data_IF_691872048461
#
_entry.id   IF_691872048461
#
_cell.length_a   1.000
_cell.length_b   1.000
_cell.length_c   1.000
_cell.angle_alpha   90.00
_cell.angle_beta   90.00
_cell.angle_gamma   90.00
#
_symmetry.space_group_name_H-M   'P 1'
#
loop_
_entity.id
_entity.type
_entity.pdbx_description
1 polymer ?
#
# COMPACT_ATOMS: atom_id res chain seq x y z
N UNK A 1 2.55 -24.91 8.85
CA UNK A 1 2.70 -23.75 9.91
C UNK A 1 1.61 -22.84 10.52
N UNK A 2 2.03 -22.34 11.48
CA UNK A 2 1.07 -21.63 12.18
C UNK A 2 1.24 -20.39 11.54
N UNK A 3 0.11 -19.45 11.26
CA UNK A 3 0.45 -18.25 10.47
C UNK A 3 0.19 -17.06 11.18
N UNK A 4 1.07 -16.39 11.38
CA UNK A 4 1.54 -15.44 12.78
C UNK A 4 0.30 -14.16 12.39
N UNK A 5 0.01 -14.08 13.58
CA UNK A 5 -0.59 -13.18 14.14
C UNK A 5 0.32 -12.25 14.45
N UNK A 6 0.24 -10.79 13.50
CA UNK A 6 0.79 -9.47 13.64
C UNK A 6 0.72 -8.44 14.17
N UNK A 7 0.39 -7.86 15.80
CA UNK A 7 0.19 -7.08 16.50
C UNK A 7 1.27 -6.74 17.12
N UNK A 8 1.49 -5.30 15.97
CA UNK A 8 2.73 -4.31 16.75
C UNK A 8 1.82 -3.89 17.80
N UNK A 9 2.70 -2.59 18.40
CA UNK A 9 2.53 -1.46 19.21
C UNK A 9 2.47 -0.29 18.48
N UNK A 10 3.20 0.02 17.56
CA UNK A 10 3.48 0.78 16.80
C UNK A 10 4.25 0.68 15.45
N UNK A 11 4.32 0.98 14.48
CA UNK A 11 5.08 1.00 13.24
C UNK A 11 6.10 1.45 12.96
N UNK A 12 7.29 1.26 12.29
CA UNK A 12 8.61 2.34 12.23
C UNK A 12 8.70 2.69 11.03
N UNK A 13 7.73 2.04 9.76
CA UNK A 13 8.09 2.37 8.87
C UNK A 13 6.84 1.51 7.75
N UNK A 14 5.90 2.22 6.85
CA UNK A 14 5.10 1.81 6.31
C UNK A 14 5.30 2.43 4.64
N UNK A 15 5.07 1.48 3.85
CA UNK A 15 5.33 1.66 2.56
C UNK A 15 4.30 1.03 1.30
N UNK A 16 4.49 1.62 0.22
CA UNK A 16 4.32 0.28 -0.85
C UNK A 16 5.14 0.38 -2.46
N UNK A 17 5.12 -0.64 -2.83
CA UNK A 17 5.90 -0.99 -3.47
C UNK A 17 5.60 -1.85 -4.83
N UNK A 18 5.73 -1.85 -5.98
CA UNK A 18 5.80 -2.83 -7.01
C UNK A 18 6.77 -3.22 -7.82
N UNK A 19 6.99 -4.49 -7.95
CA UNK A 19 8.18 -5.27 -9.13
C UNK A 19 7.61 -6.05 -9.55
N UNK A 20 8.61 -5.82 -10.84
CA UNK A 20 8.58 -6.58 -12.51
C UNK A 20 7.80 -5.23 -13.55
N UNK A 21 7.82 -5.69 -14.71
CA UNK A 21 7.50 -4.65 -15.66
C UNK A 21 6.45 -3.62 -16.00
N UNK A 22 5.96 -2.59 -16.09
CA UNK A 22 5.07 -2.04 -16.73
C UNK A 22 3.66 -2.66 -17.00
N UNK A 23 2.41 -3.20 -16.36
CA UNK A 23 1.46 -3.70 -17.06
C UNK A 23 1.81 -5.64 -16.32
N UNK A 24 2.66 -5.69 -16.22
CA UNK A 24 2.99 -6.75 -15.34
C UNK A 24 3.50 -7.13 -13.67
N UNK A 25 3.22 -5.82 -13.27
CA UNK A 25 3.65 -5.75 -11.80
C UNK A 25 2.89 -6.72 -10.51
N UNK A 26 3.48 -6.64 -9.69
CA UNK A 26 3.00 -7.01 -8.53
C UNK A 26 3.48 -6.27 -7.34
N UNK A 27 2.11 -5.95 -6.55
CA UNK A 27 1.93 -5.03 -5.44
C UNK A 27 2.07 -5.71 -4.42
N UNK A 28 2.70 -4.82 -3.31
CA UNK A 28 2.89 -5.20 -1.92
C UNK A 28 2.51 -3.87 -1.20
N UNK A 29 2.17 -4.09 -0.36
CA UNK A 29 2.26 -3.35 1.07
C UNK A 29 3.59 -4.00 1.94
N UNK A 30 4.20 -2.82 2.43
CA UNK A 30 5.86 -3.54 3.60
C UNK A 30 5.71 -2.26 4.56
N UNK A 31 5.44 -2.98 5.89
CA UNK A 31 5.97 -2.67 7.05
C UNK A 31 6.66 -2.99 7.63
N UNK A 32 7.56 -2.20 8.93
CA UNK A 32 8.52 -2.63 9.62
C UNK A 32 8.04 -1.97 11.14
N UNK A 33 8.82 -2.91 11.90
CA UNK A 33 8.51 -2.82 13.54
C UNK A 33 10.67 -3.54 14.00
N UNK A 34 10.68 -2.94 14.69
CA UNK A 34 12.01 -3.30 15.57
C UNK A 34 13.26 -4.57 14.71
N UNK A 35 13.19 -4.14 13.93
CA UNK A 35 13.99 -5.06 12.90
C UNK A 35 13.23 -6.25 11.94
N UNK A 36 11.69 -6.71 12.10
CA UNK A 36 10.68 -7.03 11.36
C UNK A 36 10.49 -6.81 10.41
N UNK A 37 10.12 -7.38 9.35
CA UNK A 37 9.98 -6.56 7.83
C UNK A 37 8.53 -7.80 7.47
N UNK A 38 7.14 -7.07 7.53
CA UNK A 38 6.27 -8.14 6.76
C UNK A 38 6.01 -7.48 5.14
N UNK A 39 5.63 -8.09 4.49
CA UNK A 39 5.64 -7.73 2.84
C UNK A 39 4.45 -8.77 2.51
N UNK A 40 3.42 -8.07 2.61
CA UNK A 40 1.91 -8.48 1.81
C UNK A 40 1.74 -8.27 0.28
N UNK A 41 1.00 -8.94 -0.46
CA UNK A 41 0.80 -9.16 -1.65
C UNK A 41 -0.60 -8.18 -1.78
N UNK A 42 -0.96 -7.97 -2.38
CA UNK A 42 -2.02 -6.13 -2.76
C UNK A 42 -2.62 -6.57 -3.86
N UNK A 43 -3.86 -6.10 -4.32
CA UNK A 43 -3.77 -5.54 -5.18
C UNK A 43 -4.10 -4.24 -5.37
N UNK A 44 -3.57 -3.61 -7.01
CA UNK A 44 -3.71 -2.21 -7.38
C UNK A 44 -4.37 -1.54 -6.92
N UNK A 45 -5.42 -2.11 -6.93
CA UNK A 45 -7.15 -1.50 -6.67
C UNK A 45 -7.19 -1.13 -4.85
N UNK A 46 -6.62 -2.16 -4.46
CA UNK A 46 -6.65 -2.28 -2.70
C UNK A 46 -5.63 -1.33 -2.15
N UNK A 47 -4.46 -0.97 -2.57
CA UNK A 47 -3.78 -0.07 -2.69
C UNK A 47 -3.92 1.60 -3.04
N UNK A 48 -4.46 1.22 -4.22
CA UNK A 48 -5.44 2.92 -4.74
C UNK A 48 -7.04 3.45 -3.60
N UNK A 49 -7.62 2.24 -3.22
CA UNK A 49 -8.72 2.66 -2.33
C UNK A 49 -8.06 2.63 -0.71
N UNK A 50 -7.09 2.20 -0.47
CA UNK A 50 -6.58 2.52 0.60
C UNK A 50 -6.09 4.39 1.00
N UNK A 51 -5.29 4.54 -0.21
CA UNK A 51 -4.71 5.75 -0.15
C UNK A 51 -5.83 7.17 -0.19
N UNK A 52 -6.97 6.63 -0.52
CA UNK A 52 -8.27 7.17 -1.06
C UNK A 52 -8.91 7.62 0.27
N UNK A 53 -9.24 6.63 0.75
CA UNK A 53 -9.80 6.13 1.91
C UNK A 53 -9.28 7.05 3.01
N UNK A 54 -7.54 6.57 3.17
CA UNK A 54 -6.70 7.71 4.37
C UNK A 54 -6.47 9.08 4.18
N UNK A 55 -6.56 9.16 2.54
CA UNK A 55 -6.84 10.85 2.08
C UNK A 55 -7.99 11.74 2.92
N UNK A 56 -9.32 11.13 2.59
CA UNK A 56 -10.35 11.62 3.36
C UNK A 56 -10.12 12.17 4.81
N UNK A 57 -9.72 10.73 5.40
CA UNK A 57 -9.63 11.15 7.36
C UNK A 57 -9.05 11.65 7.54
N UNK A 58 -7.62 11.78 6.78
CA UNK A 58 -6.58 13.12 7.17
C UNK A 58 -6.99 14.49 6.68
N UNK A 59 -7.91 14.47 6.07
CA UNK A 59 -8.56 16.32 5.86
C UNK A 59 -8.79 16.22 6.79
N UNK A 60 -9.90 15.15 7.68
CA UNK A 60 -10.56 15.86 8.80
C UNK A 60 -9.54 16.04 9.97
N UNK A 61 -8.54 15.85 10.00
CA UNK A 61 -7.52 15.89 11.03
C UNK A 61 -6.76 17.48 10.97
N UNK A 62 -6.01 17.27 12.11
CA UNK A 62 -5.13 18.58 12.32
C UNK A 62 -4.24 18.65 11.08
N UNK A 63 -3.68 19.89 10.67
CA UNK A 63 -2.36 20.01 9.89
C UNK A 63 -1.05 19.21 10.53
N UNK A 64 -0.76 18.46 9.33
CA UNK A 64 0.99 17.82 9.70
C UNK A 64 1.82 18.98 9.81
N UNK A 65 2.84 18.46 10.15
CA UNK A 65 4.65 19.34 9.91
C UNK A 65 4.84 18.56 8.83
N UNK A 66 5.33 19.47 7.81
CA UNK A 66 5.60 19.27 6.58
C UNK A 66 7.41 18.28 6.62
N UNK A 67 7.93 18.99 7.29
CA UNK A 67 9.27 18.48 7.73
C UNK A 67 9.22 16.85 7.95
N UNK A 68 8.38 16.75 9.13
CA UNK A 68 7.90 15.08 9.80
C UNK A 68 7.55 14.49 8.79
N UNK A 69 6.81 14.99 7.85
CA UNK A 69 6.52 14.00 6.91
C UNK A 69 7.31 13.52 5.66
N UNK A 70 8.36 14.69 4.87
CA UNK A 70 9.29 14.44 4.45
C UNK A 70 10.60 13.13 4.84
N UNK A 71 10.88 13.19 5.99
CA UNK A 71 11.49 12.62 7.09
C UNK A 71 10.81 11.09 6.94
N UNK A 72 9.26 10.82 7.57
CA UNK A 72 9.20 9.42 7.45
C UNK A 72 8.95 9.32 6.09
N UNK A 73 8.46 9.83 4.73
CA UNK A 73 8.78 9.63 3.86
C UNK A 73 10.24 8.56 3.01
N UNK A 74 11.49 9.67 3.42
CA UNK A 74 12.54 9.30 3.16
C UNK A 74 12.98 7.84 4.03
N UNK A 75 12.55 7.57 5.31
CA UNK A 75 12.77 6.00 5.85
C UNK A 75 11.79 5.34 6.00
N UNK A 76 10.80 5.05 4.54
CA UNK A 76 9.78 4.28 4.37
C UNK A 76 10.57 3.58 2.56
N UNK A 77 11.68 3.50 2.71
CA UNK A 77 12.16 2.30 1.93
C UNK A 77 11.22 1.38 1.36
N UNK A 78 11.39 0.73 0.44
CA UNK A 78 10.97 -0.88 0.18
C UNK A 78 11.83 -1.74 -0.67
N UNK A 79 12.46 -2.60 0.32
CA UNK A 79 12.61 -3.64 -0.36
C UNK A 79 11.90 -4.33 -1.18
N UNK A 80 12.33 -5.15 -2.42
CA UNK A 80 11.71 -6.24 -2.74
C UNK A 80 11.92 -7.66 -1.98
N UNK A 81 10.45 -7.86 -2.15
CA UNK A 81 10.72 -8.84 -0.99
C UNK A 81 11.12 -10.14 -1.45
N UNK A 82 11.11 -10.25 -2.75
CA UNK A 82 11.36 -11.85 -3.43
C UNK A 82 9.57 -12.78 -3.19
N UNK A 83 9.85 -13.06 -1.71
CA UNK A 83 8.35 -13.79 -1.61
C UNK A 83 7.70 -13.28 -0.69
N UNK A 84 5.88 -12.70 -1.06
CA UNK A 84 5.19 -12.49 0.03
C UNK A 84 5.26 -13.14 1.56
N UNK A 85 4.58 -12.48 2.66
CA UNK A 85 4.03 -13.46 3.68
C UNK A 85 2.61 -13.58 3.43
N UNK A 86 2.14 -13.21 3.07
CA UNK A 86 0.84 -14.03 2.63
C UNK A 86 -0.22 -12.98 1.52
N UNK A 87 -1.27 -12.79 1.22
CA UNK A 87 -2.03 -12.12 0.37
C UNK A 87 -3.18 -11.56 0.56
N UNK A 88 -3.15 -10.21 0.37
CA UNK A 88 -4.12 -9.30 0.72
C UNK A 88 -6.13 -9.61 0.81
N UNK A 89 -7.17 -10.27 1.51
CA UNK A 89 -8.38 -10.37 0.98
C UNK A 89 -8.64 -9.28 1.59
N UNK A 90 -8.89 -8.49 2.82
CA UNK A 90 -9.78 -7.00 3.22
C UNK A 90 -8.56 -6.13 3.92
N UNK A 91 -8.81 -5.07 3.95
CA UNK A 91 -8.51 -3.76 4.65
C UNK A 91 -9.39 -3.27 5.50
N UNK A 92 -8.71 -2.93 6.30
CA UNK A 92 -9.74 -2.18 7.56
C UNK A 92 -8.82 -0.60 8.27
N UNK A 93 -9.32 0.40 8.77
CA UNK A 93 -8.79 1.38 8.96
C UNK A 93 -9.41 1.97 10.15
N UNK A 94 -8.89 2.27 11.55
CA UNK A 94 -9.44 3.10 12.85
C UNK A 94 -8.66 4.08 13.20
N UNK A 95 -9.25 4.99 13.15
CA UNK A 95 -7.99 6.35 14.29
C UNK A 95 -8.50 5.79 15.31
N UNK A 96 -7.55 5.98 16.19
CA UNK A 96 -7.57 5.93 17.92
C UNK A 96 -6.80 7.35 18.52
N UNK A 97 -7.84 7.93 18.90
CA UNK A 97 -7.80 9.65 19.13
C UNK A 97 -6.84 9.74 19.93
N UNK A 98 -7.10 8.47 21.06
CA UNK A 98 -5.75 8.42 22.46
C UNK A 98 -4.74 8.70 22.35
N UNK A 99 -4.03 8.08 21.51
CA UNK A 99 -2.59 7.90 20.82
C UNK A 99 -2.14 8.65 19.94
N UNK A 100 -3.12 9.12 18.74
CA UNK A 100 -3.20 9.74 17.78
C UNK A 100 -2.42 8.51 16.74
N UNK A 101 -2.95 7.59 16.35
CA UNK A 101 -2.58 6.21 15.79
C UNK A 101 -4.00 6.51 14.58
N UNK A 102 -3.42 6.07 12.94
CA UNK A 102 -4.24 5.41 12.38
C UNK A 102 -3.79 3.58 12.39
N UNK A 103 -4.47 2.50 12.86
CA UNK A 103 -4.43 1.53 13.13
C UNK A 103 -5.12 0.54 11.42
N UNK A 104 -4.14 0.31 10.92
CA UNK A 104 -4.71 -0.64 9.44
C UNK A 104 -4.47 -1.83 10.20
N UNK A 105 -5.81 -2.34 9.84
CA UNK A 105 -6.06 -4.01 9.83
C UNK A 105 -5.82 -4.29 8.25
N UNK A 106 -4.94 -5.93 8.23
CA UNK A 106 -5.27 -6.23 7.32
C UNK A 106 -5.63 -7.71 7.46
N UNK A 107 -5.97 -8.07 6.56
CA UNK A 107 -6.35 -9.86 6.89
C UNK A 107 -6.23 -10.80 5.55
N UNK A 108 -5.72 -12.01 5.36
CA UNK A 108 -5.25 -13.02 4.43
C UNK A 108 -6.45 -13.31 3.50
N UNK A 109 -6.38 -13.33 2.16
CA UNK A 109 -7.17 -13.90 1.07
C UNK A 109 -7.15 -15.68 1.71
N UNK A 110 -8.21 -16.26 1.86
CA UNK A 110 -8.25 -17.80 2.01
C UNK A 110 -8.11 -17.89 0.54
N UNK A 111 -7.97 -19.56 0.37
CA UNK A 111 -8.22 -20.43 -0.62
C UNK A 111 -9.58 -21.49 0.10
N UNK A 112 -9.13 -21.80 0.95
CA UNK A 112 -10.10 -22.74 1.40
C UNK A 112 -11.07 -21.89 2.74
N UNK A 113 -12.43 -22.50 3.18
CA UNK A 113 -13.37 -21.83 3.84
C UNK A 113 -13.22 -22.22 5.26
N UNK A 114 -12.09 -23.34 5.92
CA UNK A 114 -12.10 -24.07 6.42
C UNK A 114 -10.68 -23.51 7.17
N UNK A 115 -9.87 -22.87 6.49
CA UNK A 115 -9.10 -22.12 7.22
C UNK A 115 -9.05 -21.27 8.10
N UNK A 116 -8.49 -20.88 9.04
CA UNK A 116 -8.06 -18.98 9.73
C UNK A 116 -7.07 -18.35 9.26
N UNK A 117 -7.80 -17.07 8.68
CA UNK A 117 -7.09 -15.97 8.02
C UNK A 117 -6.31 -15.40 9.24
N UNK A 118 -4.35 -15.10 8.19
CA UNK A 118 -3.39 -14.49 8.80
C UNK A 118 -4.30 -12.73 9.61
N UNK A 119 -3.70 -12.09 10.55
CA UNK A 119 -4.32 -10.67 10.60
C UNK A 119 -2.66 -10.21 10.78
N UNK A 120 -3.01 -8.94 10.27
CA UNK A 120 -2.01 -8.07 10.99
C UNK A 120 -2.59 -6.97 11.07
N UNK A 121 -2.47 -6.30 12.45
CA UNK A 121 -2.13 -5.16 12.78
C UNK A 121 -1.61 -3.85 12.68
N UNK A 122 -1.46 -2.68 12.44
CA UNK A 122 0.06 -1.77 12.14
C UNK A 122 -0.96 -0.48 12.26
N UNK A 123 -0.37 0.11 13.50
CA UNK A 123 -0.90 1.50 14.06
C UNK A 123 0.58 2.60 12.94
N UNK A 124 -0.24 3.40 12.87
CA UNK A 124 1.41 3.91 12.39
C UNK A 124 0.72 5.65 13.03
N UNK A 125 1.76 6.15 12.89
CA UNK A 125 1.57 7.94 13.49
C UNK A 125 1.22 8.24 11.92
N UNK A 126 0.65 9.81 11.86
CA UNK A 126 -0.07 10.39 10.73
C UNK A 126 0.77 9.99 9.86
N UNK A 127 2.06 10.83 10.45
CA UNK A 127 3.18 11.34 8.79
C UNK A 127 3.27 10.26 8.14
N UNK A 128 3.59 9.12 9.06
CA UNK A 128 3.56 7.63 7.48
C UNK A 128 2.62 7.53 6.98
N UNK A 129 1.08 7.48 7.60
CA UNK A 129 0.43 7.76 6.55
C UNK A 129 0.07 8.84 5.64
N UNK A 130 0.35 9.79 5.73
CA UNK A 130 1.24 11.29 4.57
C UNK A 130 1.58 10.58 4.03
N UNK A 131 2.83 9.61 3.82
CA UNK A 131 4.10 9.30 3.15
C UNK A 131 3.92 8.46 2.87
N UNK A 132 2.70 7.73 2.85
CA UNK A 132 2.37 6.48 2.43
C UNK A 132 1.20 7.04 1.03
N UNK A 133 0.39 7.86 1.30
CA UNK A 133 -0.88 8.42 0.54
C UNK A 133 -0.03 8.85 -0.67
N UNK A 134 1.35 9.65 -0.56
CA UNK A 134 2.03 10.04 -1.74
C UNK A 134 2.36 8.89 -2.30
N UNK A 135 3.27 8.06 -1.63
CA UNK A 135 3.90 7.09 -2.04
C UNK A 135 2.88 5.53 -3.52
N UNK A 136 1.35 5.52 -2.55
CA UNK A 136 0.25 4.85 -3.19
C UNK A 136 -0.31 5.68 -4.50
N UNK A 137 -0.53 6.91 -4.14
CA UNK A 137 -0.94 7.74 -4.94
C UNK A 137 0.19 7.57 -6.40
N UNK A 138 1.03 8.25 -6.05
CA UNK A 138 2.26 8.48 -7.64
C UNK A 138 2.34 6.33 -8.05
N UNK A 139 2.82 5.33 -7.26
CA UNK A 139 2.84 3.87 -7.62
C UNK A 139 1.70 3.67 -8.86
N UNK A 140 0.44 3.97 -8.10
CA UNK A 140 -1.14 3.37 -8.70
C UNK A 140 -1.10 4.77 -10.25
N UNK A 141 -0.65 5.78 -10.31
CA UNK A 141 -0.35 6.56 -11.12
C UNK A 141 0.81 6.20 -12.46
N UNK A 142 1.52 5.91 -12.12
CA UNK A 142 2.95 5.02 -12.68
C UNK A 142 2.51 3.92 -13.09
N UNK A 143 1.36 3.69 -13.29
CA UNK A 143 0.63 2.70 -15.30
C UNK A 143 0.92 3.22 -16.14
N UNK A 144 0.48 3.09 -16.92
CA UNK A 144 1.09 3.47 -18.56
C UNK A 144 0.35 4.16 -18.72
N UNK A 145 1.03 5.30 -19.08
CA UNK A 145 0.31 6.75 -19.81
C UNK A 145 -1.10 6.44 -20.09
N UNK A 146 -2.22 7.36 -20.28
CA UNK A 146 -3.26 7.10 -21.09
C UNK A 146 -2.86 7.55 -22.05
N UNK A 147 -3.64 6.72 -23.41
CA UNK A 147 -3.56 7.22 -24.82
C UNK A 147 -4.11 8.25 -25.35
N UNK A 148 -3.35 9.74 -25.44
CA UNK A 148 -3.89 11.03 -25.70
C UNK A 148 -5.10 11.10 -26.96
N UNK A 149 -6.02 9.73 -27.40
CA UNK A 149 -7.27 9.70 -28.29
C UNK A 149 -8.14 9.11 -27.34
N UNK A 150 -7.53 8.19 -27.17
CA UNK A 150 -8.97 6.85 -26.36
C UNK A 150 -8.76 7.20 -24.45
N UNK A 151 -7.82 7.90 -24.45
CA UNK A 151 -7.75 7.29 -22.48
C UNK A 151 -7.00 6.05 -22.02
N UNK A 152 -7.17 4.88 -22.87
CA UNK A 152 -6.72 3.81 -22.79
C UNK A 152 -4.97 3.58 -22.75
N UNK A 153 -4.81 3.05 -21.36
CA UNK A 153 -3.29 2.39 -21.46
C UNK A 153 -2.47 1.97 -22.36
N UNK A 154 -1.41 3.04 -22.85
CA UNK A 154 -0.72 2.76 -23.81
C UNK A 154 0.57 0.91 -23.85
N UNK A 155 0.26 0.26 -25.03
CA UNK A 155 1.33 -0.77 -24.98
C UNK A 155 2.52 -0.77 -25.19
N UNK A 156 3.29 -1.47 -24.13
CA UNK A 156 4.80 -1.06 -24.59
C UNK A 156 5.76 -1.99 -25.38
N UNK A 157 4.89 -3.09 -26.06
CA UNK A 157 4.94 -3.96 -26.89
C UNK A 157 4.80 -3.42 -28.17
N UNK A 158 3.95 -2.61 -28.48
CA UNK A 158 3.90 -2.05 -29.46
C UNK A 158 4.91 -0.10 -29.72
N UNK A 159 5.44 -0.12 -29.23
CA UNK A 159 6.54 1.27 -29.02
C UNK A 159 4.96 2.35 -28.69
N UNK A 160 4.33 2.68 -27.58
CA UNK A 160 3.21 3.62 -27.29
C UNK A 160 2.34 3.81 -28.54
N UNK A 161 1.83 2.82 -29.39
CA UNK A 161 0.78 3.17 -30.02
C UNK A 161 -0.11 2.65 -29.77
N UNK A 162 -1.63 3.19 -30.35
CA UNK A 162 -2.69 2.67 -29.73
C UNK A 162 -3.40 1.70 -30.68
N UNK A 163 -4.03 0.94 -30.35
CA UNK A 163 -4.81 -0.21 -31.37
C UNK A 163 -6.12 0.43 -31.89
N UNK A 164 -6.45 1.59 -31.39
CA UNK A 164 -8.09 2.18 -31.53
C UNK A 164 -7.91 3.31 -32.91
N UNK A 165 -6.84 4.15 -33.41
CA UNK A 165 -6.51 4.79 -34.58
C UNK A 165 -6.55 3.77 -35.48
N UNK A 166 -7.11 3.06 -35.65
CA UNK A 166 -7.50 2.07 -36.80
C UNK A 166 -8.63 2.46 -37.64
#
# INVERSE_FOLDING_TARGET
MARPEIDWDDTDSFTTGAVGDPGRRVFFLQARRAGQVVSLKVEKQQVAGLAEFLGGLMADLPPLDEDAVEIAATEAYFDDPVEADWVVGSLGVTYQQSTDRLVLIVEELLREEDELPAQARFPMRRELVAAFIHRARDLVAAGRPPCPWCAAPLEPTAGGWCPCVN
#
